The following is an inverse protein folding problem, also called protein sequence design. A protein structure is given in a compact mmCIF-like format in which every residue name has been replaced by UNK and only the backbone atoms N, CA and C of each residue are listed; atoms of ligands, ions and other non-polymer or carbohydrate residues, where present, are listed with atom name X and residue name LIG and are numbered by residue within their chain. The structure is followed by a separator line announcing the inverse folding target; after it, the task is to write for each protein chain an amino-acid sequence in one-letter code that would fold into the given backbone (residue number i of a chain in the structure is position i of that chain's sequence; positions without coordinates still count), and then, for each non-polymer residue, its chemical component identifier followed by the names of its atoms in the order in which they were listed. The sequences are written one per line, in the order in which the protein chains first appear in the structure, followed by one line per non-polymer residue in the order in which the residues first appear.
data_IF_388115195767
#
_entry.id   IF_388115195767
#
_cell.length_a   1.000
_cell.length_b   1.000
_cell.length_c   1.000
_cell.angle_alpha   90.00
_cell.angle_beta   90.00
_cell.angle_gamma   90.00
#
_symmetry.space_group_name_H-M   'P 1'
#
loop_
_entity.id
_entity.type
_entity.pdbx_description
1 polymer ?
#
# COMPACT_ATOMS: atom_id res chain seq x y z
N UNK A 1 -5.60 -15.76 35.62
CA UNK A 1 -6.85 -15.70 34.99
C UNK A 1 -7.55 -14.74 34.06
N UNK A 2 -7.23 -14.66 32.93
CA UNK A 2 -7.88 -13.86 31.67
C UNK A 2 -8.76 -14.46 30.50
N UNK A 3 -10.10 -13.59 31.08
CA UNK A 3 -10.77 -13.73 29.34
C UNK A 3 -10.46 -12.65 28.43
N UNK A 4 -10.92 -12.70 27.32
CA UNK A 4 -11.26 -11.41 26.16
C UNK A 4 -12.54 -12.37 25.21
N UNK A 5 -13.29 -11.66 24.80
CA UNK A 5 -14.14 -11.59 24.00
C UNK A 5 -13.38 -11.89 22.40
N UNK A 6 -13.68 -12.56 20.94
CA UNK A 6 -13.29 -12.15 20.03
C UNK A 6 -13.82 -11.27 19.30
N UNK A 7 -13.75 -10.27 18.59
CA UNK A 7 -14.05 -9.01 18.01
C UNK A 7 -14.34 -9.24 16.82
N UNK A 8 -14.66 -8.56 15.72
CA UNK A 8 -14.76 -8.55 14.15
C UNK A 8 -13.55 -8.68 13.77
N UNK A 9 -12.55 -7.33 14.18
CA UNK A 9 -11.42 -7.42 13.74
C UNK A 9 -10.32 -8.94 14.66
N UNK A 10 -10.88 -9.69 15.17
CA UNK A 10 -10.09 -11.64 15.59
C UNK A 10 -11.00 -12.01 14.96
N UNK A 11 -12.05 -12.37 14.87
CA UNK A 11 -13.07 -13.78 14.37
C UNK A 11 -12.63 -13.68 12.54
N UNK A 12 -12.75 -15.07 11.96
CA UNK A 12 -12.23 -15.51 11.07
C UNK A 12 -10.60 -16.25 10.73
N UNK A 13 -10.00 -15.91 11.76
CA UNK A 13 -8.74 -16.47 11.73
C UNK A 13 -8.69 -17.00 12.68
N UNK A 14 -7.83 -18.94 12.42
CA UNK A 14 -7.53 -19.78 13.48
C UNK A 14 -7.20 -19.13 14.83
N UNK A 15 -7.46 -19.77 15.66
CA UNK A 15 -7.10 -19.28 17.48
C UNK A 15 -5.90 -19.26 17.31
N UNK A 16 -5.21 -20.61 16.83
CA UNK A 16 -3.49 -20.13 17.26
C UNK A 16 -3.26 -19.22 16.82
N UNK A 17 -3.47 -18.16 15.35
CA UNK A 17 -2.70 -17.52 15.31
C UNK A 17 -3.50 -15.96 16.11
N UNK A 18 -4.51 -15.98 16.53
CA UNK A 18 -5.23 -15.22 17.48
C UNK A 18 -4.30 -15.26 18.79
N UNK A 19 -3.94 -16.23 19.12
CA UNK A 19 -3.05 -16.61 20.81
C UNK A 19 -1.75 -16.30 20.36
N UNK A 20 -1.06 -16.61 19.23
CA UNK A 20 0.47 -16.02 19.08
C UNK A 20 0.58 -14.40 18.98
N UNK A 21 -0.48 -13.61 18.37
CA UNK A 21 -0.91 -12.55 18.10
C UNK A 21 -0.68 -11.84 19.84
N UNK A 22 -1.70 -12.14 20.52
CA UNK A 22 -2.18 -12.22 21.90
C UNK A 22 -1.03 -12.17 22.98
N UNK A 23 0.08 -13.40 23.01
CA UNK A 23 0.75 -13.84 23.34
C UNK A 23 2.10 -13.55 22.85
N UNK A 24 2.36 -12.29 22.22
CA UNK A 24 3.28 -12.14 21.55
C UNK A 24 4.85 -12.78 21.46
N UNK A 25 5.23 -12.77 22.69
CA UNK A 25 6.16 -13.14 23.38
C UNK A 25 6.57 -14.86 23.07
N UNK A 26 5.11 -15.51 23.20
CA UNK A 26 5.00 -16.22 23.84
C UNK A 26 5.38 -17.67 22.47
N UNK A 27 7.06 -18.58 22.16
CA UNK A 27 7.50 -19.53 21.66
C UNK A 27 5.47 -20.50 21.24
N UNK A 28 5.51 -20.65 20.39
CA UNK A 28 4.50 -21.50 19.33
C UNK A 28 4.36 -22.61 20.13
N UNK A 29 5.21 -23.36 20.65
CA UNK A 29 4.93 -24.48 21.00
C UNK A 29 5.09 -24.09 22.98
N UNK A 30 4.77 -23.45 23.34
CA UNK A 30 4.66 -22.77 24.82
C UNK A 30 2.79 -22.89 24.62
N UNK A 31 1.80 -22.12 23.68
CA UNK A 31 1.04 -21.71 23.10
C UNK A 31 0.14 -23.61 22.92
N UNK A 32 0.49 -24.51 21.60
CA UNK A 32 0.12 -25.40 21.91
C UNK A 32 0.47 -26.64 23.03
N UNK A 33 1.11 -26.50 23.78
CA UNK A 33 1.15 -26.90 25.24
C UNK A 33 0.02 -26.59 26.36
N UNK A 34 -0.33 -24.92 25.87
CA UNK A 34 -1.27 -24.66 26.86
C UNK A 34 -3.02 -25.36 26.85
N UNK A 35 -3.05 -24.98 25.01
CA UNK A 35 -4.16 -25.74 24.60
C UNK A 35 -4.20 -27.39 24.97
N UNK A 36 -3.13 -27.92 24.68
CA UNK A 36 -3.38 -29.52 25.44
C UNK A 36 -3.84 -30.14 26.32
N UNK A 37 -3.09 -28.88 27.34
CA UNK A 37 -3.19 -29.12 28.73
C UNK A 37 -4.31 -28.71 29.23
N UNK A 38 -5.25 -27.65 28.57
CA UNK A 38 -7.07 -27.17 28.49
C UNK A 38 -6.59 -25.90 29.39
N UNK A 39 -4.92 -25.40 29.57
CA UNK A 39 -4.90 -24.10 29.68
C UNK A 39 -5.54 -22.85 29.17
N UNK A 40 -6.00 -22.78 27.86
CA UNK A 40 -6.31 -22.29 27.26
C UNK A 40 -7.62 -22.72 26.45
N UNK A 41 -8.67 -22.30 26.42
CA UNK A 41 -10.25 -23.24 26.24
C UNK A 41 -10.58 -22.08 25.45
N UNK A 42 -11.49 -22.32 24.43
CA UNK A 42 -12.25 -21.36 22.98
C UNK A 42 -13.97 -22.05 23.71
N UNK A 43 -14.35 -21.02 24.62
CA UNK A 43 -16.08 -21.02 24.93
C UNK A 43 -16.19 -22.34 26.01
N UNK A 44 -14.95 -22.36 27.02
CA UNK A 44 -15.36 -23.00 27.75
C UNK A 44 -14.70 -24.41 27.64
N UNK A 45 -14.38 -24.68 26.25
CA UNK A 45 -14.25 -26.42 25.90
C UNK A 45 -12.18 -26.04 25.29
N UNK A 46 -11.81 -27.72 25.61
CA UNK A 46 -10.83 -27.46 24.99
C UNK A 46 -10.39 -27.15 23.61
N UNK A 47 -9.38 -26.76 23.05
CA UNK A 47 -9.36 -26.33 21.84
C UNK A 47 -7.88 -26.95 21.85
N UNK A 48 -7.41 -27.31 19.97
CA UNK A 48 -5.88 -27.75 19.70
C UNK A 48 -5.40 -26.36 18.52
N UNK A 49 -6.47 -25.28 18.72
CA UNK A 49 -5.73 -24.06 17.80
C UNK A 49 -6.03 -23.97 16.51
N UNK A 50 -6.57 -25.03 15.92
CA UNK A 50 -6.89 -24.98 14.54
C UNK A 50 -8.64 -24.61 13.94
N UNK A 51 -8.94 -24.22 15.17
CA UNK A 51 -10.49 -23.86 15.07
C UNK A 51 -10.72 -22.24 14.38
N UNK A 52 -11.39 -22.13 14.05
CA UNK A 52 -12.13 -20.76 13.34
C UNK A 52 -12.59 -20.03 14.30
N UNK A 53 -12.08 -18.89 14.59
CA UNK A 53 -12.51 -18.05 15.86
C UNK A 53 -13.94 -17.49 15.16
N UNK A 54 -15.09 -17.35 15.88
CA UNK A 54 -16.36 -16.17 15.62
C UNK A 54 -16.60 -14.94 16.39
N UNK A 55 -17.10 -14.15 15.66
CA UNK A 55 -17.44 -13.03 16.99
C UNK A 55 -18.46 -13.47 17.66
N UNK A 56 -17.49 -12.78 19.14
CA UNK A 56 -18.29 -13.09 20.74
C UNK A 56 -18.13 -14.60 20.71
N UNK A 57 -17.10 -15.39 20.32
CA UNK A 57 -16.19 -16.59 21.21
C UNK A 57 -15.33 -15.87 22.62
N UNK A 58 -15.63 -16.71 23.45
CA UNK A 58 -15.07 -16.50 25.01
C UNK A 58 -14.05 -16.94 24.92
N UNK A 59 -12.80 -16.64 24.75
CA UNK A 59 -11.19 -17.49 24.55
C UNK A 59 -10.75 -17.12 26.67
N UNK A 60 -10.69 -18.34 27.24
CA UNK A 60 -10.15 -18.09 28.58
C UNK A 60 -8.67 -18.05 28.62
N UNK A 61 -7.65 -17.76 29.08
CA UNK A 61 -6.27 -18.45 29.80
C UNK A 61 -6.19 -18.40 30.97
N UNK A 62 -6.20 -19.82 31.33
CA UNK A 62 -5.97 -20.58 32.90
C UNK A 62 -4.77 -20.11 33.00
N UNK A 63 -4.00 -18.94 33.12
CA UNK A 63 -2.62 -18.70 33.58
C UNK A 63 -2.63 -17.64 34.68
N UNK A 64 -1.50 -17.46 35.53
CA UNK A 64 -1.13 -17.02 36.07
C UNK A 64 -0.92 -15.37 35.35
N UNK A 65 -1.19 -14.55 36.12
CA UNK A 65 -0.99 -12.94 35.34
C UNK A 65 0.58 -12.64 34.80
N UNK A 66 1.67 -13.21 35.60
CA UNK A 66 2.68 -12.96 35.84
C UNK A 66 3.51 -13.59 34.12
N UNK A 67 2.93 -15.30 34.29
CA UNK A 67 3.19 -15.54 32.82
C UNK A 67 2.29 -14.62 31.89
N UNK A 68 1.10 -14.39 31.85
CA UNK A 68 0.37 -13.78 30.82
C UNK A 68 1.76 -12.36 30.76
N UNK A 69 2.00 -11.87 31.39
CA UNK A 69 2.49 -10.32 31.21
C UNK A 69 4.12 -10.82 31.06
N UNK A 70 4.61 -11.94 31.32
CA UNK A 70 5.98 -12.21 30.74
C UNK A 70 5.89 -12.51 29.11
N UNK A 71 4.68 -13.52 28.60
CA UNK A 71 4.65 -13.78 27.27
C UNK A 71 3.82 -12.39 26.15
N UNK A 72 3.57 -11.40 26.95
CA UNK A 72 2.87 -10.26 26.29
C UNK A 72 3.59 -8.60 26.52
N UNK A 73 4.12 -8.37 25.18
CA UNK A 73 4.31 -6.93 25.28
C UNK A 73 3.72 -6.25 24.13
N UNK A 74 3.08 -5.57 25.19
CA UNK A 74 2.30 -4.13 24.65
C UNK A 74 3.13 -2.99 24.23
N UNK A 75 3.16 -3.45 22.89
CA UNK A 75 4.24 -2.05 21.94
C UNK A 75 3.41 -0.70 21.74
N UNK A 76 4.23 0.21 22.38
CA UNK A 76 3.52 1.63 22.83
C UNK A 76 3.59 1.96 21.21
N UNK A 77 2.21 2.28 20.78
CA UNK A 77 2.07 3.17 19.66
C UNK A 77 2.59 4.76 19.77
N UNK A 78 3.64 4.60 18.64
CA UNK A 78 4.42 5.80 18.41
C UNK A 78 2.97 6.61 17.25
N UNK A 79 2.76 7.95 18.30
CA UNK A 79 1.90 8.61 17.11
C UNK A 79 2.72 9.77 16.82
N UNK A 80 2.64 9.93 15.40
CA UNK A 80 3.05 10.53 14.56
C UNK A 80 2.17 11.59 13.66
N UNK A 81 2.59 12.58 13.66
CA UNK A 81 1.88 13.50 12.37
C UNK A 81 1.39 12.98 11.26
N UNK A 82 0.57 12.72 10.66
CA UNK A 82 -0.61 12.25 9.62
C UNK A 82 -0.60 14.04 8.06
N UNK A 83 0.27 13.73 7.26
CA UNK A 83 0.34 14.70 6.05
C UNK A 83 -0.17 14.23 5.07
N UNK A 84 -1.09 12.92 4.88
CA UNK A 84 -2.41 12.92 3.77
C UNK A 84 -3.54 13.38 4.07
N UNK A 85 -4.24 13.42 2.64
CA UNK A 85 -5.40 13.81 2.80
C UNK A 85 -6.00 12.73 2.37
N UNK A 86 -7.59 12.12 2.66
CA UNK A 86 -8.45 11.44 3.18
C UNK A 86 -9.25 11.29 1.53
N UNK A 87 -9.02 10.75 1.09
CA UNK A 87 -9.94 10.26 -0.25
C UNK A 87 -11.55 9.04 0.07
N UNK A 88 -11.12 8.68 0.83
CA UNK A 88 -12.73 7.65 1.39
C UNK A 88 -12.59 6.71 2.70
N UNK A 89 -13.59 6.54 3.63
CA UNK A 89 -13.58 5.75 4.77
C UNK A 89 -14.42 5.20 4.85
N UNK A 90 -14.74 3.88 5.20
CA UNK A 90 -15.82 3.54 6.02
C UNK A 90 -15.17 2.53 7.02
N UNK A 91 -16.22 1.65 7.39
CA UNK A 91 -15.84 0.50 8.42
C UNK A 91 -14.45 -0.24 8.30
N UNK A 92 -14.09 -0.71 6.92
CA UNK A 92 -12.89 -1.94 6.82
C UNK A 92 -11.84 -0.88 5.99
N UNK A 93 -11.83 -0.17 5.31
CA UNK A 93 -10.86 0.38 4.32
C UNK A 93 -10.90 2.07 4.76
N UNK A 94 -9.48 2.49 5.01
CA UNK A 94 -8.96 4.30 4.46
C UNK A 94 -8.43 4.09 3.22
N UNK A 95 -8.93 4.85 2.63
CA UNK A 95 -7.82 5.62 1.04
C UNK A 95 -7.39 6.49 1.32
N UNK A 96 -6.28 7.05 1.00
CA UNK A 96 -5.76 7.93 1.46
C UNK A 96 -5.01 8.88 -0.05
N UNK A 97 -4.75 9.55 0.30
CA UNK A 97 -3.85 10.83 -1.41
C UNK A 97 -2.49 10.66 -0.43
N UNK A 98 -1.78 9.73 -0.49
CA UNK A 98 -0.39 9.84 0.26
C UNK A 98 0.69 10.95 -0.82
N UNK A 99 1.13 11.69 0.35
CA UNK A 99 2.00 12.76 -0.47
C UNK A 99 3.44 12.40 -0.78
N UNK A 100 3.80 12.63 -2.03
CA UNK A 100 5.36 12.64 -2.38
C UNK A 100 6.84 12.53 -1.49
N UNK A 101 7.27 11.79 -1.07
CA UNK A 101 8.72 11.88 -0.33
C UNK A 101 7.99 10.85 0.83
N UNK A 102 6.59 10.42 1.18
CA UNK A 102 6.52 9.27 2.38
C UNK A 102 6.52 8.29 1.70
N UNK A 103 7.27 7.19 2.94
CA UNK A 103 7.48 5.84 2.31
C UNK A 103 5.65 5.08 2.52
N UNK A 104 5.32 4.14 1.97
CA UNK A 104 4.62 3.33 2.09
C UNK A 104 4.23 2.71 3.36
N UNK A 105 5.33 1.84 3.21
CA UNK A 105 5.80 1.58 4.75
C UNK A 105 7.30 1.32 5.07
N UNK A 106 7.31 1.15 6.58
CA UNK A 106 8.90 1.35 7.10
C UNK A 106 9.86 0.94 6.37
N UNK A 107 10.82 1.53 5.98
CA UNK A 107 12.18 0.43 4.88
C UNK A 107 13.21 -0.17 6.90
N UNK A 108 13.18 0.92 7.22
CA UNK A 108 13.35 0.74 8.82
C UNK A 108 12.84 1.44 9.94
N UNK A 109 13.13 0.83 11.19
CA UNK A 109 12.58 0.85 12.43
C UNK A 109 12.12 2.20 12.67
N UNK A 110 13.16 3.30 12.61
CA UNK A 110 13.21 4.86 12.95
C UNK A 110 12.61 5.24 11.66
N UNK A 111 11.97 5.06 10.44
CA UNK A 111 11.19 5.36 9.32
C UNK A 111 9.90 6.23 9.94
N UNK A 112 9.82 6.64 9.49
CA UNK A 112 7.68 7.41 9.64
C UNK A 112 7.25 7.03 7.66
N UNK A 113 6.37 6.08 8.52
CA UNK A 113 6.11 5.90 6.62
C UNK A 113 3.72 5.95 6.56
N UNK A 114 3.45 6.28 5.80
CA UNK A 114 2.08 6.45 5.39
C UNK A 114 1.50 5.29 5.99
N UNK A 115 1.57 4.03 6.60
CA UNK A 115 1.16 3.11 7.66
C UNK A 115 0.89 3.92 8.78
N UNK A 116 2.03 4.20 9.76
CA UNK A 116 2.34 4.93 11.02
C UNK A 116 1.42 6.11 10.90
N UNK A 117 1.38 6.98 10.08
CA UNK A 117 0.55 7.86 9.63
C UNK A 117 -1.22 7.72 9.83
N UNK A 118 -1.56 6.66 8.98
CA UNK A 118 -2.70 6.05 9.08
C UNK A 118 -2.96 5.38 10.42
N UNK A 119 -2.24 4.99 11.06
CA UNK A 119 -2.66 3.91 12.56
C UNK A 119 -3.09 5.96 13.58
N UNK A 120 -2.34 6.56 13.23
CA UNK A 120 -2.28 8.24 14.30
C UNK A 120 -3.37 8.39 13.97
N UNK A 121 -3.35 8.91 12.42
CA UNK A 121 -5.04 9.85 12.56
C UNK A 121 -6.47 8.29 12.88
N UNK A 122 -5.97 7.37 13.00
CA UNK A 122 -7.04 6.03 12.77
C UNK A 122 -7.58 6.73 14.45
N UNK A 123 -6.49 6.81 15.30
CA UNK A 123 -6.93 6.82 16.75
C UNK A 123 -7.16 8.27 17.35
N UNK A 124 -6.77 9.07 16.26
CA UNK A 124 -6.90 10.49 16.49
C UNK A 124 -8.37 11.22 16.54
N UNK A 125 -8.73 10.43 15.45
CA UNK A 125 -10.31 9.97 15.25
C UNK A 125 -11.26 9.01 16.04
N UNK A 126 -10.77 8.84 16.96
CA UNK A 126 -11.14 7.78 17.57
C UNK A 126 -11.91 6.48 16.38
N UNK A 127 -11.56 6.26 15.79
CA UNK A 127 -11.80 5.21 14.64
C UNK A 127 -11.44 3.57 14.92
N UNK A 128 -10.27 4.04 15.95
CA UNK A 128 -9.91 2.68 16.51
C UNK A 128 -9.03 3.00 17.92
N UNK A 129 -9.70 1.87 19.07
CA UNK A 129 -8.89 2.30 20.12
C UNK A 129 -7.56 1.36 19.73
N UNK A 130 -6.32 2.31 20.61
CA UNK A 130 -5.25 1.88 20.96
C UNK A 130 -4.95 0.19 21.72
N UNK A 131 -6.01 -0.05 22.14
CA UNK A 131 -5.77 -1.24 22.81
C UNK A 131 -6.24 -2.69 22.09
N UNK A 132 -6.88 -2.53 20.64
CA UNK A 132 -7.45 -3.22 19.43
C UNK A 132 -6.08 -3.19 18.76
N UNK A 133 -4.92 -2.59 18.78
CA UNK A 133 -4.20 -2.56 17.88
C UNK A 133 -3.24 -3.81 18.40
N UNK A 134 -3.21 -4.27 19.47
CA UNK A 134 -2.55 -5.26 20.05
C UNK A 134 -2.74 -6.51 19.38
N UNK A 135 -4.28 -7.06 19.18
CA UNK A 135 -4.71 -7.91 18.31
C UNK A 135 -4.58 -7.54 16.81
N UNK A 136 -4.63 -6.10 16.31
CA UNK A 136 -5.01 -6.38 14.71
C UNK A 136 -4.38 -4.65 14.79
N UNK A 137 -3.22 -4.67 13.69
CA UNK A 137 -3.07 -3.37 13.69
C UNK A 137 -3.51 -3.21 11.77
N UNK A 138 -4.09 -1.95 11.67
CA UNK A 138 -4.11 -1.56 10.26
C UNK A 138 -3.01 -1.51 9.43
N UNK A 139 -3.19 -2.05 7.99
CA UNK A 139 -2.05 -1.77 7.10
C UNK A 139 -2.26 -1.23 5.87
N UNK A 140 -1.44 -0.73 4.92
CA UNK A 140 -1.24 -1.03 3.62
C UNK A 140 -1.48 -2.01 2.95
N UNK A 141 -3.01 -1.94 2.25
CA UNK A 141 -3.15 -2.99 1.42
C UNK A 141 -2.21 -3.35 0.11
N UNK A 142 -1.49 -2.50 -0.74
CA UNK A 142 -0.33 -2.34 -1.60
C UNK A 142 0.86 -0.91 -1.33
N UNK A 143 1.58 -0.79 -1.90
CA UNK A 143 2.48 -0.13 -1.67
C UNK A 143 2.94 0.62 -3.00
N UNK A 144 3.10 2.19 -2.82
CA UNK A 144 4.02 3.05 -3.40
C UNK A 144 5.41 3.37 -3.36
N UNK A 145 6.10 3.24 -4.55
CA UNK A 145 7.11 3.94 -4.00
C UNK A 145 7.50 5.50 -3.84
N UNK A 146 8.56 5.30 -2.40
CA UNK A 146 8.48 6.88 -1.97
C UNK A 146 8.04 8.21 -2.42
N UNK A 147 8.39 8.38 -3.66
CA UNK A 147 8.57 9.36 -4.36
C UNK A 147 6.91 9.41 -5.26
N UNK A 148 6.45 8.48 -5.73
CA UNK A 148 5.00 8.19 -6.24
C UNK A 148 3.95 9.11 -4.93
N UNK A 149 3.00 9.74 -5.64
CA UNK A 149 2.12 10.41 -4.43
C UNK A 149 0.68 9.42 -5.32
N UNK A 150 -0.19 9.93 -4.35
CA UNK A 150 -1.95 9.48 -4.99
C UNK A 150 -2.58 7.99 -3.79
N UNK A 151 -3.70 7.54 -4.18
CA UNK A 151 -4.16 6.83 -3.87
C UNK A 151 -3.21 5.34 -3.10
N UNK A 152 -3.60 5.46 -1.69
CA UNK A 152 -3.11 4.28 -1.18
C UNK A 152 -4.52 4.10 -0.09
N UNK A 153 -4.61 2.33 -0.53
CA UNK A 153 -5.51 1.71 0.17
C UNK A 153 -4.82 1.03 1.82
N UNK A 154 -5.78 1.47 2.77
CA UNK A 154 -4.91 0.73 4.05
C UNK A 154 -6.49 0.45 4.44
N UNK A 155 -6.33 -1.01 4.70
CA UNK A 155 -7.05 -2.33 5.66
C UNK A 155 -7.35 -1.70 6.88
N UNK A 156 -8.61 -1.29 7.58
CA UNK A 156 -8.77 -0.99 8.63
C UNK A 156 -9.43 -1.76 10.04
N UNK A 157 -10.11 -2.66 9.34
CA UNK A 157 -10.14 -4.09 9.68
C UNK A 157 -9.32 -5.70 9.12
N UNK A 158 -9.68 -6.31 9.69
CA UNK A 158 -8.78 -7.57 9.23
C UNK A 158 -9.64 -7.83 7.92
N UNK A 159 -11.09 -7.95 8.02
CA UNK A 159 -11.82 -8.01 6.51
C UNK A 159 -11.16 -7.50 5.80
N UNK A 160 -11.34 -5.92 6.35
CA UNK A 160 -10.73 -5.00 4.98
C UNK A 160 -9.74 -5.63 4.11
N UNK A 161 -8.68 -5.42 5.12
CA UNK A 161 -6.93 -6.51 4.97
C UNK A 161 -7.13 -7.32 3.66
N UNK A 162 -8.32 -8.50 4.40
CA UNK A 162 -8.38 -9.74 3.67
C UNK A 162 -8.80 -9.11 2.33
N UNK A 163 -9.89 -8.67 2.07
CA UNK A 163 -10.87 -9.06 1.25
C UNK A 163 -9.73 -7.97 -0.21
N UNK A 164 -8.98 -6.77 0.49
CA UNK A 164 -8.09 -6.28 -0.53
C UNK A 164 -6.88 -6.66 -0.69
N UNK A 165 -6.67 -7.61 -0.17
CA UNK A 165 -5.35 -8.28 -0.55
C UNK A 165 -6.10 -9.64 -1.47
N UNK A 166 -7.14 -10.24 -1.86
CA UNK A 166 -7.69 -10.96 -2.81
C UNK A 166 -7.97 -10.15 -3.78
N UNK A 167 -8.67 -8.77 -3.44
CA UNK A 167 -8.75 -8.18 -4.81
C UNK A 167 -7.98 -7.96 -5.28
N UNK A 168 -6.48 -7.21 -4.81
CA UNK A 168 -5.29 -6.85 -5.65
C UNK A 168 -4.41 -8.43 -5.91
N UNK A 169 -4.50 -9.41 -5.70
CA UNK A 169 -3.84 -10.72 -5.65
C UNK A 169 -4.73 -11.64 -6.99
N UNK A 170 -6.03 -11.53 -6.96
CA UNK A 170 -6.90 -11.86 -8.26
C UNK A 170 -6.84 -10.67 -9.45
N UNK A 171 -6.40 -9.05 -9.08
CA UNK A 171 -6.14 -8.61 -10.22
C UNK A 171 -7.32 -7.97 -10.89
N UNK A 172 -8.55 -7.88 -9.92
CA UNK A 172 -10.04 -7.15 -10.46
C UNK A 172 -9.88 -6.07 -9.84
N UNK A 173 -9.09 -5.68 -9.33
CA UNK A 173 -9.20 -3.73 -8.98
C UNK A 173 -8.38 -3.48 -10.02
N UNK A 174 -8.56 -2.44 -11.32
CA UNK A 174 -8.18 -1.52 -12.33
C UNK A 174 -7.22 -0.29 -11.24
N UNK A 175 -6.18 -0.22 -11.41
CA UNK A 175 -5.61 1.18 -11.60
C UNK A 175 -4.62 1.58 -12.19
N UNK A 176 -5.11 3.54 -12.34
CA UNK A 176 -4.85 3.93 -13.22
C UNK A 176 -4.28 5.30 -12.75
N UNK A 177 -2.92 5.30 -13.64
CA UNK A 177 -1.86 6.27 -12.84
C UNK A 177 -2.06 7.52 -13.85
N UNK A 178 -1.77 8.89 -13.52
CA UNK A 178 -0.90 9.91 -14.30
C UNK A 178 0.21 10.03 -14.31
N UNK A 179 1.13 10.21 -15.79
CA UNK A 179 2.26 10.27 -15.65
C UNK A 179 2.73 11.30 -16.80
N UNK A 180 3.86 12.29 -16.54
CA UNK A 180 4.33 13.42 -17.50
C UNK A 180 5.94 12.51 -18.34
N UNK A 181 6.06 12.30 -19.31
CA UNK A 181 6.61 11.58 -19.65
C UNK A 181 7.60 12.67 -20.72
N UNK A 182 9.03 12.05 -21.32
CA UNK A 182 9.67 12.82 -22.34
C UNK A 182 9.44 12.34 -23.75
N UNK A 183 8.95 13.07 -24.64
CA UNK A 183 9.13 12.69 -25.83
C UNK A 183 7.77 12.86 -26.28
N UNK A 184 7.31 12.72 -27.31
CA UNK A 184 5.40 12.82 -28.24
C UNK A 184 5.25 10.98 -28.18
N UNK A 185 4.08 11.01 -27.72
CA UNK A 185 3.50 9.73 -27.72
C UNK A 185 1.77 9.74 -28.29
N UNK A 186 1.38 9.42 -29.37
CA UNK A 186 0.40 9.90 -30.18
C UNK A 186 -0.39 8.58 -29.97
N UNK A 187 -0.32 7.28 -30.08
CA UNK A 187 -1.02 6.31 -29.56
C UNK A 187 -1.09 5.48 -28.68
N UNK A 188 -2.25 4.76 -28.07
CA UNK A 188 -2.19 4.13 -26.86
C UNK A 188 -1.53 2.99 -26.92
N UNK A 189 -0.60 2.17 -26.29
CA UNK A 189 0.13 1.03 -26.26
C UNK A 189 -0.04 0.16 -24.92
N UNK A 190 -0.14 -0.83 -25.15
CA UNK A 190 -0.01 -2.11 -24.64
C UNK A 190 1.06 -3.20 -24.27
N UNK A 191 2.08 -2.34 -23.26
CA UNK A 191 3.39 -2.88 -23.52
C UNK A 191 3.46 -4.21 -22.39
N UNK A 192 4.51 -5.22 -22.85
CA UNK A 192 4.96 -6.46 -21.98
C UNK A 192 6.28 -6.71 -22.54
N UNK A 193 6.54 -7.16 -21.14
CA UNK A 193 8.52 -7.33 -20.51
C UNK A 193 7.89 -8.38 -19.14
N UNK A 194 9.98 -8.34 -18.93
CA UNK A 194 9.94 -8.95 -17.51
C UNK A 194 10.87 -8.22 -16.87
N UNK A 195 10.47 -7.88 -15.84
CA UNK A 195 11.40 -7.22 -15.03
C UNK A 195 12.36 -7.82 -14.38
N UNK A 196 13.64 -7.94 -14.50
CA UNK A 196 14.55 -7.91 -14.06
C UNK A 196 15.24 -6.96 -12.43
N UNK A 197 15.95 -6.89 -11.25
CA UNK A 197 16.06 -6.93 -10.39
C UNK A 197 17.65 -7.08 -10.47
N UNK A 198 18.33 -5.87 -10.34
CA UNK A 198 20.07 -5.97 -10.41
C UNK A 198 19.76 -5.42 -8.58
N UNK A 199 20.76 -6.81 -8.02
CA UNK A 199 20.76 -6.43 -6.38
C UNK A 199 21.58 -5.42 -5.92
N UNK A 200 22.74 -5.65 -6.67
CA UNK A 200 23.90 -4.23 -6.55
C UNK A 200 23.09 -3.19 -6.64
N UNK A 201 22.30 -2.55 -7.43
CA UNK A 201 22.12 -1.67 -7.57
C UNK A 201 21.04 -0.61 -7.30
N UNK A 202 20.13 -1.85 -6.57
CA UNK A 202 18.69 -1.83 -6.41
C UNK A 202 17.78 -1.31 -7.68
N UNK A 203 18.59 -1.19 -9.21
CA UNK A 203 17.52 -0.73 -9.85
C UNK A 203 16.99 -2.07 -11.00
N UNK A 204 15.42 -1.31 -11.42
CA UNK A 204 14.91 -2.89 -11.99
C UNK A 204 15.50 -2.66 -13.54
N UNK A 205 15.47 -3.98 -14.50
CA UNK A 205 15.50 -3.15 -15.74
C UNK A 205 14.37 -3.89 -16.36
N UNK A 206 13.95 -3.92 -17.51
CA UNK A 206 13.17 -5.11 -18.21
C UNK A 206 13.94 -5.50 -19.59
N UNK A 207 13.79 -6.50 -19.86
CA UNK A 207 13.51 -7.62 -21.24
C UNK A 207 12.56 -7.94 -21.47
N UNK A 208 12.52 -7.88 -23.01
CA UNK A 208 11.97 -8.60 -24.03
C UNK A 208 11.55 -9.95 -23.71
N UNK A 209 12.60 -10.59 -23.35
CA UNK A 209 13.06 -12.44 -23.47
C UNK A 209 12.66 -12.54 -21.94
N UNK A 210 12.05 -13.81 -21.45
CA UNK A 210 11.85 -14.48 -20.70
C UNK A 210 13.27 -14.87 -19.89
N UNK A 211 13.80 -14.28 -18.51
CA UNK A 211 14.90 -14.80 -18.13
C UNK A 211 14.32 -15.36 -16.84
N UNK A 212 15.36 -16.17 -16.15
CA UNK A 212 15.04 -17.37 -14.91
C UNK A 212 14.85 -16.77 -13.38
N UNK A 213 15.08 -15.06 -13.25
CA UNK A 213 14.67 -14.01 -12.15
C UNK A 213 14.04 -13.12 -13.07
N UNK A 214 13.74 -13.32 -14.26
CA UNK A 214 12.67 -11.99 -14.67
C UNK A 214 11.10 -12.33 -14.35
N UNK A 215 10.56 -11.63 -13.73
CA UNK A 215 8.49 -11.38 -13.33
C UNK A 215 8.05 -11.00 -14.78
N UNK A 216 6.96 -11.18 -14.94
CA UNK A 216 6.19 -10.86 -16.13
C UNK A 216 5.40 -9.43 -15.70
N UNK A 217 5.78 -8.52 -16.35
CA UNK A 217 4.95 -7.17 -16.40
C UNK A 217 4.17 -6.75 -17.80
N UNK A 218 3.55 -6.02 -16.90
CA UNK A 218 2.37 -5.98 -17.81
C UNK A 218 1.64 -4.72 -17.99
N UNK A 219 1.71 -3.56 -18.42
CA UNK A 219 1.56 -2.09 -18.60
C UNK A 219 0.79 -1.56 -19.73
N UNK A 220 -0.39 -1.08 -19.92
CA UNK A 220 -1.44 -0.56 -21.09
C UNK A 220 -1.15 1.35 -20.37
N UNK A 221 -1.15 2.19 -21.68
CA UNK A 221 -1.01 3.20 -21.69
C UNK A 221 -1.60 4.36 -22.62
N UNK A 222 -2.02 5.44 -22.22
CA UNK A 222 -2.70 5.95 -23.95
C UNK A 222 -2.45 7.30 -23.44
N UNK A 223 -2.01 8.03 -24.22
CA UNK A 223 -1.93 9.61 -24.21
C UNK A 223 -2.75 10.52 -24.21
N UNK A 224 -2.88 11.69 -23.00
CA UNK A 224 -3.92 12.50 -22.86
C UNK A 224 -3.64 13.60 -24.04
N UNK A 225 -2.25 13.89 -23.95
CA UNK A 225 -2.34 15.14 -24.94
C UNK A 225 -0.67 15.29 -24.74
N UNK A 226 0.23 15.89 -25.42
CA UNK A 226 1.05 16.61 -25.28
C UNK A 226 1.52 18.26 -25.80
N UNK A 227 2.74 18.75 -25.22
CA UNK A 227 2.91 20.06 -25.68
C UNK A 227 4.31 20.15 -26.72
N UNK A 228 4.50 19.15 -27.45
CA UNK A 228 5.58 18.90 -28.60
C UNK A 228 6.78 18.72 -28.16
N UNK A 229 7.21 18.28 -26.78
CA UNK A 229 8.23 18.24 -26.08
C UNK A 229 7.94 17.16 -25.03
N UNK A 230 6.90 16.60 -24.46
CA UNK A 230 6.56 16.28 -23.30
C UNK A 230 5.13 15.92 -23.70
N UNK A 231 4.49 14.15 -23.02
CA UNK A 231 3.20 13.67 -23.36
C UNK A 231 2.73 13.12 -21.56
N UNK A 232 1.41 13.81 -21.29
CA UNK A 232 0.96 13.63 -20.37
C UNK A 232 -0.02 12.26 -20.51
N UNK A 233 0.66 10.96 -19.95
CA UNK A 233 0.00 9.52 -19.71
C UNK A 233 -1.20 9.34 -19.15
N UNK A 234 -1.91 8.59 -19.06
CA UNK A 234 -3.31 7.85 -18.24
C UNK A 234 -2.60 6.26 -18.55
N UNK A 235 -2.32 5.39 -17.47
CA UNK A 235 -1.50 4.45 -17.30
C UNK A 235 -2.41 3.61 -16.39
N UNK A 236 -2.65 2.50 -16.95
CA UNK A 236 -3.43 1.30 -16.56
C UNK A 236 -2.38 0.47 -15.51
N UNK A 237 -1.81 0.06 -14.36
CA UNK A 237 -0.96 -0.62 -14.19
C UNK A 237 -1.77 -2.46 -13.86
N UNK A 238 -1.68 -3.02 -14.95
CA UNK A 238 -2.05 -4.69 -14.60
C UNK A 238 -1.29 -5.52 -13.69
N UNK A 239 0.10 -5.23 -14.25
CA UNK A 239 0.62 -6.04 -13.04
C UNK A 239 1.64 -5.01 -12.29
N UNK A 240 1.72 -5.49 -10.81
CA UNK A 240 2.40 -4.23 -9.36
C UNK A 240 3.58 -4.60 -9.25
N UNK A 241 4.62 -4.83 -10.10
CA UNK A 241 6.30 -4.60 -9.40
C UNK A 241 6.80 -3.65 -9.19
N UNK A 242 8.06 -3.74 -8.38
CA UNK A 242 8.29 -2.27 -8.25
C UNK A 242 9.27 -1.43 -9.05
N UNK A 243 8.66 -0.81 -9.27
CA UNK A 243 9.15 0.27 -10.28
C UNK A 243 8.96 0.11 -11.18
N UNK A 244 7.62 -0.26 -11.53
CA UNK A 244 7.38 -1.40 -12.86
C UNK A 244 7.03 -0.02 -13.83
N UNK A 245 5.84 1.06 -13.83
CA UNK A 245 5.70 1.67 -14.65
C UNK A 245 7.15 2.80 -15.12
N UNK A 246 7.65 3.29 -14.37
CA UNK A 246 8.87 4.10 -14.04
C UNK A 246 10.09 3.54 -15.04
N UNK A 247 10.49 1.89 -14.85
CA UNK A 247 11.20 0.75 -15.80
C UNK A 247 10.77 0.82 -16.96
N UNK A 248 9.39 0.45 -17.25
CA UNK A 248 8.58 0.20 -18.35
C UNK A 248 8.60 1.03 -19.79
N UNK A 249 8.56 2.52 -19.24
CA UNK A 249 8.08 3.21 -19.87
C UNK A 249 9.40 3.98 -20.61
N UNK A 250 10.63 3.90 -19.38
CA UNK A 250 12.17 4.32 -19.74
C UNK A 250 12.46 3.57 -20.68
N UNK A 251 11.96 2.00 -20.71
CA UNK A 251 12.54 0.73 -21.68
C UNK A 251 12.39 0.95 -23.53
N UNK A 252 11.14 1.97 -23.11
CA UNK A 252 10.27 2.33 -24.89
C UNK A 252 10.98 3.54 -25.30
N UNK A 253 11.82 4.60 -24.34
CA UNK A 253 11.99 5.70 -24.67
C UNK A 253 11.55 6.96 -24.12
N UNK A 254 10.53 6.37 -23.01
CA UNK A 254 9.55 7.91 -23.12
C UNK A 254 9.90 7.48 -21.03
N UNK A 255 10.52 8.16 -20.91
CA UNK A 255 11.23 8.46 -19.13
C UNK A 255 10.39 9.01 -18.52
N UNK A 256 9.89 8.99 -17.19
CA UNK A 256 9.52 9.60 -16.61
C UNK A 256 9.96 11.30 -16.18
N UNK A 257 9.24 12.41 -16.50
CA UNK A 257 9.54 13.64 -15.85
C UNK A 257 10.10 13.59 -14.39
N UNK A 258 11.29 14.07 -14.16
CA UNK A 258 11.61 14.04 -12.40
C UNK A 258 12.21 12.98 -11.70
N UNK A 259 12.17 11.53 -12.44
CA UNK A 259 12.77 10.12 -12.26
C UNK A 259 13.99 10.91 -12.17
N UNK A 260 14.65 10.55 -11.08
CA UNK A 260 16.29 10.39 -10.87
C UNK A 260 17.17 8.82 -10.88
N UNK A 261 16.15 8.10 -11.48
CA UNK A 261 16.96 6.67 -11.33
C UNK A 261 16.90 6.31 -12.89
N UNK A 262 15.76 6.47 -13.59
CA UNK A 262 14.91 6.22 -14.87
C UNK A 262 14.65 7.02 -15.71
N UNK A 263 14.83 8.57 -15.64
CA UNK A 263 14.72 9.45 -16.18
C UNK A 263 16.17 10.55 -16.98
N UNK A 264 15.75 10.83 -17.87
CA UNK A 264 16.68 11.89 -18.71
C UNK A 264 17.26 12.88 -17.67
N UNK A 265 18.54 12.70 -17.11
CA UNK A 265 19.37 14.12 -16.50
C UNK A 265 19.20 15.65 -17.13
N UNK A 266 19.19 15.88 -18.17
CA UNK A 266 18.87 17.01 -19.24
C UNK A 266 17.72 17.66 -18.98
N UNK A 267 16.26 16.61 -19.36
CA UNK A 267 15.00 16.79 -18.59
C UNK A 267 14.87 17.42 -17.22
N UNK A 268 15.23 16.55 -16.45
CA UNK A 268 15.22 16.32 -14.89
C UNK A 268 15.84 17.58 -14.64
N UNK A 269 16.73 18.14 -15.17
CA UNK A 269 17.87 19.17 -15.07
C UNK A 269 16.99 20.30 -15.33
N UNK A 270 16.30 20.70 -16.62
CA UNK A 270 15.59 21.83 -16.95
C UNK A 270 14.08 21.79 -16.07
N UNK A 271 13.52 20.76 -15.73
CA UNK A 271 12.29 21.01 -14.61
C UNK A 271 13.13 21.71 -13.63
N UNK A 272 13.89 20.79 -12.56
CA UNK A 272 14.32 21.35 -11.76
C UNK A 272 14.75 22.85 -11.51
N UNK A 273 15.19 22.93 -12.43
CA UNK A 273 15.73 24.77 -12.90
C UNK A 273 14.30 26.15 -13.28
N UNK A 274 13.41 25.16 -13.40
CA UNK A 274 12.45 25.65 -13.78
C UNK A 274 11.65 25.64 -12.61
N UNK A 275 11.08 24.80 -12.51
CA UNK A 275 9.96 24.53 -11.26
C UNK A 275 10.04 23.79 -9.87
N UNK A 276 11.85 23.97 -9.48
CA UNK A 276 12.18 23.49 -8.61
C UNK A 276 11.71 21.63 -8.31
N UNK A 277 11.52 20.69 -9.61
CA UNK A 277 10.61 19.76 -9.24
C UNK A 277 11.83 18.84 -8.61
N UNK A 278 11.44 17.77 -7.74
CA UNK A 278 12.80 17.05 -7.34
C UNK A 278 12.18 15.50 -7.35
N UNK A 279 11.20 15.05 -7.81
CA UNK A 279 10.37 13.44 -7.71
C UNK A 279 10.03 13.18 -9.17
N UNK A 280 10.19 12.64 -9.35
CA UNK A 280 9.09 11.81 -10.32
C UNK A 280 7.55 12.18 -10.35
N UNK A 281 7.14 12.79 -11.64
CA UNK A 281 5.93 13.16 -12.05
C UNK A 281 5.21 11.85 -12.14
N UNK A 282 4.64 11.29 -11.31
CA UNK A 282 3.97 9.93 -10.97
C UNK A 282 3.29 9.61 -10.32
N UNK A 283 1.58 9.42 -10.19
CA UNK A 283 0.55 9.90 -9.27
C UNK A 283 -0.48 8.50 -9.36
N UNK A 284 -0.62 7.99 -8.30
CA UNK A 284 -1.51 7.06 -8.65
C UNK A 284 -3.41 7.70 -8.18
N UNK A 285 -3.49 7.45 -9.53
CA UNK A 285 -4.64 8.53 -9.97
C UNK A 285 -6.20 7.90 -9.21
N UNK A 286 -6.19 6.89 -9.79
CA UNK A 286 -7.83 6.45 -9.90
C UNK A 286 -7.26 5.04 -9.58
N UNK A 287 -8.25 4.19 -8.57
CA UNK A 287 -8.45 2.50 -8.44
C UNK A 287 -9.58 2.59 -8.54
N UNK A 288 -9.88 1.37 -9.71
CA UNK A 288 -11.60 0.92 -9.44
C UNK A 288 -11.71 -0.67 -9.16
N UNK A 289 -12.46 -1.19 -8.49
CA UNK A 289 -12.92 -2.29 -7.91
C UNK A 289 -14.28 -2.32 -7.13
N UNK A 290 -15.19 -3.59 -7.42
CA UNK A 290 -16.39 -3.57 -6.92
C UNK A 290 -17.15 -2.63 -7.91
N UNK A 291 -18.00 -1.88 -6.67
CA UNK A 291 -18.58 -0.71 -6.46
C UNK A 291 -18.09 0.61 -6.20
N UNK A 292 -16.80 0.42 -5.82
CA UNK A 292 -15.73 1.21 -5.58
C UNK A 292 -14.57 1.93 -6.68
N UNK A 293 -15.30 3.35 -6.65
CA UNK A 293 -13.95 4.16 -7.60
C UNK A 293 -13.50 5.59 -7.00
N UNK A 294 -12.14 4.85 -6.68
CA UNK A 294 -11.89 6.00 -5.62
C UNK A 294 -10.66 6.83 -6.49
N UNK A 295 -10.52 8.37 -6.85
CA UNK A 295 -9.89 9.13 -7.47
C UNK A 295 -9.37 9.97 -6.20
N UNK A 296 -7.61 10.11 -6.28
CA UNK A 296 -6.93 11.11 -5.83
C UNK A 296 -6.47 12.11 -6.22
N UNK A 297 -6.84 13.59 -5.82
CA UNK A 297 -6.16 14.93 -6.73
C UNK A 297 -4.70 14.85 -6.81
N UNK A 298 -4.27 15.31 -8.27
CA UNK A 298 -2.83 15.55 -8.12
C UNK A 298 -2.41 16.60 -7.09
N UNK A 299 -1.34 15.92 -6.70
CA UNK A 299 -0.43 17.32 -5.47
C UNK A 299 0.37 18.63 -6.58
N UNK A 300 0.18 19.32 -5.68
CA UNK A 300 0.42 20.60 -6.17
C UNK A 300 1.33 20.99 -7.03
N UNK A 301 2.61 20.69 -6.84
CA UNK A 301 3.72 21.04 -8.11
C UNK A 301 3.43 20.63 -9.15
N UNK A 302 2.82 18.97 -9.28
CA UNK A 302 2.37 18.43 -10.56
C UNK A 302 1.40 19.36 -11.00
N UNK A 303 0.23 19.72 -10.54
CA UNK A 303 -0.63 20.65 -11.18
C UNK A 303 -0.16 21.93 -11.50
N UNK A 304 0.84 22.30 -10.88
CA UNK A 304 1.57 23.48 -11.65
C UNK A 304 2.19 23.43 -12.39
N UNK A 305 3.21 22.21 -12.65
CA UNK A 305 4.00 21.73 -13.97
C UNK A 305 3.00 21.47 -15.30
N UNK A 306 1.75 21.02 -14.96
CA UNK A 306 0.64 20.89 -16.52
C UNK A 306 -0.14 22.08 -16.34
N UNK A 307 0.21 22.64 -15.58
CA UNK A 307 -0.45 24.54 -16.26
C UNK A 307 0.44 25.58 -16.96
N UNK A 308 1.78 24.99 -16.59
CA UNK A 308 2.81 25.95 -16.82
C UNK A 308 3.51 24.88 -18.33
N UNK A 309 3.26 24.06 -18.41
CA UNK A 309 3.69 23.15 -19.78
C UNK A 309 2.30 23.49 -20.55
N UNK A 310 1.46 23.96 -20.10
CA UNK A 310 0.25 23.68 -21.05
C UNK A 310 -0.97 22.10 -21.21
N UNK A 311 -0.82 21.79 -20.18
CA UNK A 311 -1.37 20.21 -20.28
C UNK A 311 -2.27 20.01 -19.07
N UNK A 312 -2.83 21.14 -18.92
CA UNK A 312 -4.01 21.16 -17.42
C UNK A 312 -5.16 21.04 -17.98
N UNK A 313 -5.60 21.49 -19.33
CA UNK A 313 -6.76 21.22 -20.05
C UNK A 313 -6.79 19.63 -20.32
N UNK A 314 -6.32 18.94 -20.49
CA UNK A 314 -6.17 17.12 -20.79
C UNK A 314 -6.59 16.75 -19.53
N UNK A 315 -5.87 17.27 -18.15
CA UNK A 315 -6.21 16.45 -17.23
C UNK A 315 -7.81 17.22 -16.68
N UNK A 316 -8.49 18.11 -16.95
CA UNK A 316 -10.01 18.46 -16.72
C UNK A 316 -10.65 17.64 -17.18
N UNK A 317 -10.30 17.63 -18.63
CA UNK A 317 -11.14 16.93 -19.70
C UNK A 317 -11.47 15.49 -19.36
N UNK A 318 -10.17 14.74 -18.53
CA UNK A 318 -9.74 13.81 -17.71
C UNK A 318 -11.18 13.42 -16.74
N UNK A 319 -11.38 14.35 -16.08
CA UNK A 319 -12.23 14.38 -14.57
C UNK A 319 -13.55 14.68 -15.14
N UNK A 320 -14.33 15.08 -16.70
CA UNK A 320 -15.49 15.39 -16.90
C UNK A 320 -16.17 13.90 -17.53
N UNK A 321 -15.37 12.85 -17.91
CA UNK A 321 -15.26 11.73 -17.97
C UNK A 321 -14.77 10.21 -17.18
#
# INVERSE_FOLDING_TARGET
MQKFIVTPNEAGQRLDKLLVKYLNLAPKSFIYKMLRKKNITLNGKKCDGSEKTAVGDEVTLWLSDDTIEKFRETKKVEHVQWHFKVVYEDEHILAINKPVGLLSQKAKPEDVSANEEAISFLIDKHSIDEKSLEVFRPSVCHRLDRNTSGLLIVGKSLYGLQHMSEILKERTAQKYYLCLVEGIIEEAQHIKGYLVKDEKTNRVYVSKEQMASGQAIETFYEPLGNNGFQTLLKVELITGRTHQIRAHLASVGHSIVGDGKYGSEKVNDWFRKHYHLKHQLLHSWRMEFEDYCLTAPLWPEFEKILKGEHLWSMYIDLQKN
#
